data_IF_040527516780
#
_entry.id   IF_040527516780
#
_cell.length_a   1.000
_cell.length_b   1.000
_cell.length_c   1.000
_cell.angle_alpha   90.00
_cell.angle_beta   90.00
_cell.angle_gamma   90.00
#
_symmetry.space_group_name_H-M   'P 1'
#
loop_
_entity.id
_entity.type
_entity.pdbx_description
1 polymer ?
#
# COMPACT_ATOMS: atom_id res chain seq x y z
N UNK A 1 2.70 16.01 2.70
CA UNK A 1 2.28 15.13 3.41
C UNK A 1 2.92 15.97 4.70
N UNK A 2 2.54 15.71 6.24
CA UNK A 2 3.16 16.01 7.25
C UNK A 2 3.59 14.88 8.22
N UNK A 3 4.78 14.68 8.80
CA UNK A 3 4.87 13.04 9.46
C UNK A 3 3.60 12.92 10.56
N UNK A 4 3.31 13.61 11.12
CA UNK A 4 1.97 13.12 11.93
C UNK A 4 0.72 12.32 11.15
N UNK A 5 0.56 13.51 10.06
CA UNK A 5 -0.71 12.98 9.57
C UNK A 5 -0.63 11.69 8.40
N UNK A 6 0.83 11.31 8.24
CA UNK A 6 1.03 9.88 7.90
C UNK A 6 1.29 8.98 9.11
N UNK A 7 1.96 9.24 9.93
CA UNK A 7 1.80 8.24 11.41
C UNK A 7 0.45 8.07 11.46
N UNK A 8 -0.18 9.25 11.61
CA UNK A 8 -2.20 8.36 11.79
C UNK A 8 -2.19 8.03 10.82
N UNK A 9 -2.24 7.82 9.42
CA UNK A 9 -2.76 7.24 8.99
C UNK A 9 -2.45 5.38 8.38
N UNK A 10 -1.20 5.86 9.02
CA UNK A 10 -0.33 4.41 9.29
C UNK A 10 -0.90 3.28 10.16
N UNK A 11 -0.99 3.65 11.26
CA UNK A 11 -1.74 3.23 12.72
C UNK A 11 -2.66 3.05 12.39
N UNK A 12 -4.05 3.33 11.54
CA UNK A 12 -5.15 3.09 11.61
C UNK A 12 -5.35 2.40 9.90
N UNK A 13 -4.41 2.12 9.81
CA UNK A 13 -4.68 0.72 8.39
C UNK A 13 -5.31 -0.24 9.08
N UNK A 14 -6.66 -1.15 8.16
CA UNK A 14 -6.81 -2.13 8.56
C UNK A 14 -5.94 -2.88 8.55
N UNK A 15 -5.88 -4.15 9.59
CA UNK A 15 -4.71 -5.16 9.94
C UNK A 15 -4.26 -6.26 8.32
N UNK A 16 -5.65 -6.17 7.57
CA UNK A 16 -5.31 -6.74 6.41
C UNK A 16 -4.97 -5.65 5.00
N UNK A 17 -5.05 -4.54 5.15
CA UNK A 17 -4.34 -3.46 4.26
C UNK A 17 -2.68 -3.26 4.63
N UNK A 18 -2.58 -3.18 6.03
CA UNK A 18 -1.02 -3.40 6.58
C UNK A 18 -0.33 -4.51 6.20
N UNK A 19 -0.69 -5.50 6.12
CA UNK A 19 0.18 -6.82 5.99
C UNK A 19 0.17 -6.80 4.58
N UNK A 20 -0.82 -6.42 3.53
CA UNK A 20 -0.60 -6.14 1.93
C UNK A 20 0.23 -5.16 1.35
N UNK A 21 0.25 -3.94 2.36
CA UNK A 21 1.36 -2.86 2.39
C UNK A 21 2.95 -3.07 2.82
N UNK A 22 3.30 -4.18 4.11
CA UNK A 22 4.00 -4.67 4.35
C UNK A 22 4.79 -5.31 3.40
N UNK A 23 4.05 -6.49 3.08
CA UNK A 23 4.33 -7.72 1.97
C UNK A 23 5.24 -6.95 0.73
N UNK A 24 4.25 -5.69 0.35
CA UNK A 24 4.39 -5.56 -0.81
C UNK A 24 5.67 -4.60 -0.98
N UNK A 25 5.75 -3.88 0.26
CA UNK A 25 7.20 -3.08 0.65
C UNK A 25 8.68 -3.98 0.90
N UNK A 26 8.43 -4.96 1.36
CA UNK A 26 9.55 -5.95 1.72
C UNK A 26 9.95 -6.50 0.93
N UNK A 27 9.08 -6.92 -0.20
CA UNK A 27 10.08 -7.93 -1.29
C UNK A 27 9.42 -7.04 -2.60
N UNK A 28 10.17 -6.33 -3.02
CA UNK A 28 9.80 -5.53 -4.73
C UNK A 28 9.74 -6.37 -5.87
N UNK A 29 9.96 -7.88 -5.41
CA UNK A 29 10.24 -8.82 -6.64
C UNK A 29 8.47 -9.89 -6.40
N UNK A 30 8.13 -9.35 -5.21
CA UNK A 30 6.32 -10.11 -4.96
C UNK A 30 5.77 -9.46 -6.08
N UNK A 31 4.89 -10.62 -6.18
CA UNK A 31 3.36 -10.73 -7.16
C UNK A 31 2.48 -10.47 -6.35
N UNK A 32 1.50 -9.63 -6.91
CA UNK A 32 -0.19 -10.04 -6.10
C UNK A 32 -0.76 -10.70 -5.87
N UNK A 33 -0.14 -12.21 -6.28
CA UNK A 33 -0.79 -13.06 -6.40
C UNK A 33 -0.12 -13.75 -5.00
N UNK A 34 1.12 -13.74 -5.09
CA UNK A 34 1.84 -13.95 -3.75
C UNK A 34 1.41 -13.24 -2.32
N UNK A 35 1.16 -12.41 -2.94
CA UNK A 35 0.99 -10.89 -1.16
C UNK A 35 -0.82 -12.11 -1.23
N UNK A 36 -1.42 -12.68 -2.02
CA UNK A 36 -2.80 -12.69 -2.19
C UNK A 36 -3.03 -14.13 -1.51
N UNK A 37 -2.34 -14.90 -1.78
CA UNK A 37 -2.07 -16.25 -0.92
C UNK A 37 -1.39 -16.14 0.36
N UNK A 38 -0.40 -15.13 0.59
CA UNK A 38 0.37 -14.61 2.33
C UNK A 38 -1.29 -14.46 3.17
N UNK A 39 -1.96 -13.36 2.21
CA UNK A 39 -3.05 -12.62 3.17
C UNK A 39 -4.53 -13.29 3.48
N UNK A 40 -4.22 -15.15 2.45
CA UNK A 40 -5.27 -15.67 2.09
C UNK A 40 -6.32 -14.35 1.96
N UNK A 41 -6.45 -13.73 0.56
CA UNK A 41 -7.46 -12.57 0.05
C UNK A 41 -7.56 -13.52 -1.49
N UNK A 42 -8.52 -12.50 -1.91
CA UNK A 42 -8.75 -12.77 -3.65
C UNK A 42 -7.65 -11.88 -4.43
N UNK A 43 -6.94 -12.92 -5.36
CA UNK A 43 -5.95 -11.50 -6.18
C UNK A 43 -6.35 -10.53 -6.38
N UNK A 44 -7.15 -10.66 -7.02
CA UNK A 44 -8.14 -9.18 -7.96
C UNK A 44 -8.42 -8.50 -6.68
N UNK A 45 -8.21 -8.33 -5.72
CA UNK A 45 -8.27 -7.52 -4.34
C UNK A 45 -7.37 -7.02 -4.08
N UNK A 46 -5.94 -7.49 -4.16
CA UNK A 46 -4.62 -7.16 -3.75
C UNK A 46 -4.42 -5.77 -4.34
N UNK A 47 -4.41 -5.92 -5.87
CA UNK A 47 -4.15 -4.45 -6.81
C UNK A 47 -5.23 -2.85 -6.26
N UNK A 48 -6.51 -3.45 -5.97
CA UNK A 48 -7.51 -2.63 -5.96
C UNK A 48 -7.06 -1.92 -4.29
N UNK A 49 -6.64 -2.93 -3.46
CA UNK A 49 -6.28 -2.36 -1.96
C UNK A 49 -5.35 -1.63 -2.24
N UNK A 50 -4.03 -2.02 -2.56
CA UNK A 50 -2.82 -1.24 -2.65
C UNK A 50 -3.66 -0.05 -3.39
N UNK A 51 -4.02 0.34 -4.15
CA UNK A 51 -4.46 1.50 -4.99
C UNK A 51 -5.96 2.27 -4.24
N UNK A 52 -6.09 1.70 -3.15
CA UNK A 52 -7.29 2.39 -1.90
C UNK A 52 -6.03 2.59 -0.68
N UNK A 53 -5.04 2.16 -0.52
CA UNK A 53 -4.09 2.14 0.47
C UNK A 53 -3.56 3.98 0.09
N UNK A 54 -2.76 3.77 -1.39
CA UNK A 54 -2.31 4.93 -1.72
C UNK A 54 -3.20 6.26 -1.22
N UNK A 55 -4.56 5.96 -1.95
CA UNK A 55 -5.26 7.12 -2.15
C UNK A 55 -5.78 7.59 -0.81
N UNK A 56 -5.41 7.11 0.26
CA UNK A 56 -5.69 7.02 2.04
C UNK A 56 -4.49 7.98 2.55
N UNK A 57 -3.05 7.47 1.74
CA UNK A 57 -1.85 8.51 1.25
C UNK A 57 -1.83 9.69 0.67
N UNK A 58 -3.31 10.32 0.16
CA UNK A 58 -3.57 11.37 -0.72
C UNK A 58 -2.94 11.14 -1.98
N UNK A 59 -2.92 9.64 -2.63
CA UNK A 59 -2.71 9.66 -4.21
C UNK A 59 -3.44 9.86 -4.86
N UNK A 60 -3.29 10.63 -5.75
CA UNK A 60 -3.67 11.32 -7.10
C UNK A 60 -3.49 10.60 -8.77
N UNK A 61 -4.55 10.03 -9.15
CA UNK A 61 -4.34 9.08 -10.76
C UNK A 61 -3.69 10.40 -11.70
N UNK A 62 -3.10 11.68 -11.09
CA UNK A 62 -3.12 12.44 -12.20
C UNK A 62 -1.63 12.69 -12.32
N UNK A 63 -0.46 11.98 -10.92
CA UNK A 63 0.70 12.17 -11.20
C UNK A 63 1.73 10.84 -11.31
N UNK A 64 1.64 9.79 -10.84
CA UNK A 64 2.41 8.47 -10.77
C UNK A 64 1.58 7.32 -10.63
N UNK A 65 2.26 6.14 -11.33
CA UNK A 65 1.18 4.99 -10.79
C UNK A 65 1.80 4.60 -9.84
N UNK A 66 0.16 4.39 -8.77
CA UNK A 66 0.18 4.16 -7.36
C UNK A 66 1.02 3.38 -6.53
N UNK A 67 1.63 2.41 -7.37
CA UNK A 67 3.06 1.86 -6.72
C UNK A 67 3.80 2.39 -6.82
N UNK A 68 4.36 3.17 -7.74
CA UNK A 68 5.72 4.14 -7.29
C UNK A 68 5.47 5.33 -6.07
N UNK A 69 4.05 5.45 -6.52
CA UNK A 69 3.59 6.34 -5.38
C UNK A 69 3.93 5.65 -3.42
N UNK A 70 3.30 4.69 -3.57
CA UNK A 70 3.64 3.85 -2.32
C UNK A 70 4.87 3.75 -2.02
N UNK A 71 5.66 3.44 -2.75
CA UNK A 71 7.30 3.46 -2.86
C UNK A 71 7.53 4.62 -2.04
N UNK A 72 7.59 5.52 -3.08
CA UNK A 72 7.82 7.11 -2.55
C UNK A 72 7.85 7.13 -1.62
N UNK A 73 6.54 7.56 -1.40
CA UNK A 73 6.00 8.02 0.27
C UNK A 73 6.51 7.05 1.35
N UNK A 74 6.52 6.24 1.37
CA UNK A 74 7.18 5.35 2.63
C UNK A 74 8.47 5.42 2.88
N UNK A 75 9.08 6.06 1.68
CA UNK A 75 10.88 5.90 1.84
C UNK A 75 11.14 7.15 2.12
N UNK A 76 10.18 8.13 2.24
CA UNK A 76 10.62 9.27 2.86
C UNK A 76 9.94 9.60 4.00
N UNK A 77 8.84 8.95 5.26
CA UNK A 77 8.86 8.77 6.40
C UNK A 77 8.62 7.43 7.11
#
# INVERSE_FOLDING_TARGET
MEKGQFDYIYRNLPEIETQILELYLSNKDITQQEIAKSVNCDQSNVGRKLKAIAKKFNYSESSLDYQEYLVKIFSQY
#
